data_IF_955863970002
#
_entry.id   IF_955863970002
#
_cell.length_a   1.000
_cell.length_b   1.000
_cell.length_c   1.000
_cell.angle_alpha   90.00
_cell.angle_beta   90.00
_cell.angle_gamma   90.00
#
_symmetry.space_group_name_H-M   'P 1'
#
loop_
_entity.id
_entity.type
_entity.pdbx_description
1 polymer ?
#
# COMPACT_ATOMS: atom_id res chain seq x y z
N UNK A 1 2.62 -9.03 -19.74
CA UNK A 1 3.24 -9.92 -19.01
C UNK A 1 2.58 -10.42 -18.06
N UNK A 2 2.83 -11.34 -17.05
CA UNK A 2 2.25 -11.62 -15.93
C UNK A 2 2.58 -10.78 -15.02
N UNK A 3 1.27 -10.10 -14.21
CA UNK A 3 1.48 -8.70 -13.87
C UNK A 3 0.48 -7.83 -13.18
N UNK A 4 0.14 -7.06 -12.31
CA UNK A 4 -0.87 -6.04 -12.23
C UNK A 4 -0.82 -5.25 -12.86
N UNK A 5 -2.22 -4.18 -13.42
CA UNK A 5 -2.16 -2.87 -13.87
C UNK A 5 -2.51 -1.90 -12.64
N UNK A 6 -3.00 -2.11 -11.71
CA UNK A 6 -3.46 -1.11 -11.08
C UNK A 6 -3.37 -1.78 -9.24
N UNK A 7 -2.78 -0.88 -8.44
CA UNK A 7 -2.69 -1.49 -7.08
C UNK A 7 -4.17 -2.05 -6.60
N UNK A 8 -4.13 -0.51 -6.47
CA UNK A 8 -6.04 -0.19 -5.99
C UNK A 8 -6.85 -1.30 -6.34
N UNK A 9 -6.93 -1.53 -7.76
CA UNK A 9 -7.74 -2.61 -7.92
C UNK A 9 -7.74 -3.74 -7.73
N UNK A 10 -6.23 -4.63 -7.76
CA UNK A 10 -5.80 -5.21 -7.44
C UNK A 10 -6.52 -5.48 -5.47
N UNK A 11 -5.83 -4.86 -4.95
CA UNK A 11 -5.94 -4.67 -3.61
C UNK A 11 -7.55 -4.54 -2.87
N UNK A 12 -8.73 -3.41 -3.94
CA UNK A 12 -10.12 -3.89 -3.51
C UNK A 12 -10.18 -5.53 -3.86
N UNK A 13 -9.84 -6.26 -4.70
CA UNK A 13 -10.17 -7.70 -5.29
C UNK A 13 -9.44 -8.62 -3.97
N UNK A 14 -8.71 -8.35 -3.29
CA UNK A 14 -8.36 -8.89 -2.31
C UNK A 14 -8.85 -8.45 -1.28
N UNK A 15 -9.28 -7.59 -0.97
CA UNK A 15 -10.23 -7.38 0.21
C UNK A 15 -11.77 -8.02 0.08
N UNK A 16 -12.00 -8.23 -1.22
CA UNK A 16 -13.46 -8.68 -1.35
C UNK A 16 -13.27 -10.21 -0.80
N UNK A 17 -12.49 -10.64 -1.66
CA UNK A 17 -12.06 -11.58 -1.58
C UNK A 17 -12.21 -12.18 0.09
N UNK A 18 -11.15 -11.44 0.88
CA UNK A 18 -10.97 -11.51 2.08
C UNK A 18 -11.97 -11.34 3.18
N UNK A 19 -12.82 -10.90 2.88
CA UNK A 19 -14.63 -10.43 3.28
C UNK A 19 -15.22 -12.06 2.78
N UNK A 20 -15.31 -12.40 1.69
CA UNK A 20 -15.88 -13.89 1.43
C UNK A 20 -15.40 -14.70 2.19
N UNK A 21 -14.00 -15.38 2.07
CA UNK A 21 -13.52 -16.15 2.50
C UNK A 21 -13.21 -16.64 3.90
N UNK A 22 -13.38 -14.88 4.76
CA UNK A 22 -12.98 -14.40 6.07
C UNK A 22 -13.84 -13.46 6.97
N UNK A 23 -15.54 -13.79 6.35
CA UNK A 23 -15.66 -12.23 6.89
C UNK A 23 -15.14 -12.13 8.71
N UNK A 24 -15.69 -13.22 9.52
CA UNK A 24 -15.63 -13.14 10.96
C UNK A 24 -13.83 -12.78 11.57
N UNK A 25 -12.74 -13.22 10.21
CA UNK A 25 -11.81 -12.09 10.92
C UNK A 25 -11.65 -10.59 10.69
N UNK A 26 -12.49 -10.23 9.79
CA UNK A 26 -12.31 -8.81 9.86
C UNK A 26 -12.65 -7.97 10.85
N UNK A 27 -13.79 -9.11 11.80
CA UNK A 27 -14.62 -8.24 13.34
C UNK A 27 -13.16 -8.13 14.13
N UNK A 28 -12.11 -9.55 13.99
CA UNK A 28 -11.18 -9.19 15.08
C UNK A 28 -10.01 -8.73 14.69
N UNK A 29 -10.14 -8.25 13.73
CA UNK A 29 -8.51 -7.32 13.24
C UNK A 29 -8.74 -5.95 14.08
N UNK A 30 -9.85 -5.67 14.70
CA UNK A 30 -9.72 -4.48 15.95
C UNK A 30 -8.92 -5.00 16.85
N UNK A 31 -8.69 -6.60 17.17
CA UNK A 31 -8.20 -6.93 18.53
C UNK A 31 -6.45 -6.94 18.27
N UNK A 32 -6.54 -7.24 17.02
CA UNK A 32 -4.83 -7.34 16.90
C UNK A 32 -3.94 -6.24 16.84
N UNK A 33 -4.15 -5.00 16.65
CA UNK A 33 -3.34 -3.83 16.54
C UNK A 33 -2.69 -3.90 15.60
N UNK A 34 -1.45 -3.07 15.73
CA UNK A 34 -0.32 -3.12 14.76
C UNK A 34 -0.21 -4.38 14.50
N UNK A 35 -0.28 -5.66 15.17
CA UNK A 35 0.45 -6.95 14.71
C UNK A 35 -0.23 -7.03 13.49
N UNK A 36 -1.57 -6.78 13.15
CA UNK A 36 -2.12 -6.65 11.48
C UNK A 36 -1.21 -6.64 10.61
N UNK A 37 -0.33 -5.00 10.39
CA UNK A 37 0.31 -4.79 9.15
C UNK A 37 1.26 -6.12 8.57
N UNK A 38 1.68 -6.85 9.49
CA UNK A 38 2.61 -8.14 8.89
C UNK A 38 1.96 -9.18 8.10
N UNK A 39 0.77 -9.72 8.75
CA UNK A 39 -0.07 -10.33 8.51
C UNK A 39 -0.64 -10.18 7.15
N UNK A 40 -0.93 -8.78 7.04
CA UNK A 40 -1.85 -8.07 5.36
C UNK A 40 -0.94 -8.17 4.87
N UNK A 41 0.11 -7.89 4.76
CA UNK A 41 1.19 -7.44 3.82
C UNK A 41 1.31 -9.56 3.29
N UNK A 42 1.38 -10.09 3.96
CA UNK A 42 1.64 -12.10 3.80
C UNK A 42 0.27 -12.22 2.61
N UNK A 43 -0.54 -11.75 3.32
CA UNK A 43 -1.70 -12.12 2.74
C UNK A 43 -2.25 -11.92 1.60
N UNK A 44 -1.95 -10.52 1.07
CA UNK A 44 -1.89 -9.73 -0.21
C UNK A 44 -0.56 -10.54 -1.32
N UNK A 45 0.14 -10.40 -0.58
CA UNK A 45 1.27 -11.60 -1.34
C UNK A 45 1.05 -12.70 -1.80
N UNK A 46 0.49 -13.75 -1.01
CA UNK A 46 0.23 -14.76 -1.46
C UNK A 46 -1.33 -14.96 -2.27
N UNK A 47 -2.68 -13.95 -1.74
CA UNK A 47 -3.06 -14.11 -2.98
C UNK A 47 -2.75 -13.29 -4.31
N UNK A 48 -1.96 -12.19 -4.97
CA UNK A 48 -1.46 -12.12 -5.78
C UNK A 48 -1.04 -13.06 -6.72
N UNK A 49 -0.09 -13.92 -5.87
CA UNK A 49 0.71 -15.49 -6.47
C UNK A 49 -0.52 -16.53 -6.92
N UNK A 50 -1.98 -16.71 -5.94
CA UNK A 50 -2.47 -17.50 -6.29
C UNK A 50 -4.29 -16.90 -7.05
N UNK A 51 -3.94 -15.83 -7.48
CA UNK A 51 -5.28 -14.76 -8.53
C UNK A 51 -4.78 -14.09 -9.19
N UNK A 52 -3.37 -13.71 -9.63
CA UNK A 52 -3.10 -13.27 -10.74
C UNK A 52 -2.02 -14.03 -11.36
N UNK A 53 -1.08 -15.45 -10.46
CA UNK A 53 -0.38 -16.23 -11.58
C UNK A 53 0.97 -15.86 -11.12
N UNK A 54 0.85 -14.77 -10.50
CA UNK A 54 2.29 -14.56 -10.08
C UNK A 54 3.34 -15.28 -9.98
N UNK A 55 4.69 -15.26 -10.13
CA UNK A 55 6.00 -16.14 -9.60
C UNK A 55 6.11 -15.15 -8.55
N UNK A 56 6.27 -16.24 -7.73
CA UNK A 56 7.39 -15.55 -6.46
C UNK A 56 8.74 -15.61 -6.54
N UNK A 57 9.24 -14.42 -5.72
CA UNK A 57 10.36 -14.27 -6.18
C UNK A 57 11.99 -15.21 -5.34
N UNK A 58 12.49 -15.92 -6.60
CA UNK A 58 13.18 -16.95 -6.37
C UNK A 58 13.94 -16.78 -7.46
N UNK A 59 13.76 -16.56 -9.18
CA UNK A 59 14.62 -16.28 -10.06
C UNK A 59 13.45 -15.45 -11.33
N UNK A 60 13.85 -14.68 -12.15
CA UNK A 60 12.97 -14.08 -12.43
C UNK A 60 10.62 -14.06 -12.36
N UNK A 61 11.40 -12.96 -11.10
CA UNK A 61 9.75 -13.11 -10.75
C UNK A 61 9.01 -11.92 -10.78
N UNK A 62 7.57 -11.79 -10.89
CA UNK A 62 6.67 -11.37 -10.98
C UNK A 62 6.21 -10.13 -9.16
N UNK A 63 6.25 -10.87 -8.57
CA UNK A 63 6.34 -10.13 -7.18
C UNK A 63 6.93 -11.28 -6.08
N UNK A 64 7.15 -9.94 -4.95
CA UNK A 64 8.44 -9.99 -3.77
C UNK A 64 7.81 -9.19 -2.57
N UNK A 65 8.79 -9.46 -1.30
CA UNK A 65 8.68 -8.62 -0.17
C UNK A 65 10.05 -8.20 -0.04
N UNK A 66 9.76 -7.40 0.43
CA UNK A 66 11.21 -6.24 1.29
C UNK A 66 11.84 -5.97 0.47
N UNK A 67 11.91 -5.17 -0.78
CA UNK A 67 12.31 -4.52 -1.44
C UNK A 67 13.57 -3.01 -1.06
N UNK A 68 14.18 -2.74 -1.47
CA UNK A 68 15.03 -1.58 -1.24
C UNK A 68 15.18 -1.14 -2.86
N UNK A 69 14.45 0.09 -2.79
CA UNK A 69 14.28 0.82 -4.07
C UNK A 69 14.95 2.22 -3.88
N UNK A 70 15.51 2.58 -5.01
CA UNK A 70 16.50 3.46 -4.69
C UNK A 70 15.88 5.29 -4.92
N UNK A 71 16.17 6.27 -3.82
CA UNK A 71 15.92 7.47 -4.40
C UNK A 71 15.98 8.39 -4.61
N UNK A 72 15.23 9.31 -5.36
CA UNK A 72 16.07 10.34 -6.32
C UNK A 72 16.30 11.65 -5.25
N UNK A 73 17.84 11.11 -5.26
CA UNK A 73 18.67 12.05 -3.81
C UNK A 73 18.91 13.83 -5.08
N UNK A 74 18.25 13.62 -5.35
CA UNK A 74 17.86 15.19 -5.84
C UNK A 74 17.02 16.18 -5.44
N UNK A 75 16.25 15.31 -4.51
CA UNK A 75 15.07 16.07 -3.68
C UNK A 75 15.65 16.53 -2.56
N UNK A 76 15.49 17.57 -1.90
CA UNK A 76 15.94 18.26 -0.61
C UNK A 76 15.12 17.56 0.66
N UNK A 77 15.79 17.12 1.42
CA UNK A 77 14.94 16.82 2.58
C UNK A 77 15.21 15.22 2.18
N UNK A 78 15.37 14.56 1.53
CA UNK A 78 16.18 13.11 1.33
C UNK A 78 16.95 12.67 2.47
N UNK A 79 16.46 11.97 3.72
CA UNK A 79 17.67 11.57 4.58
C UNK A 79 17.94 10.05 4.03
N UNK A 80 18.02 9.46 3.31
CA UNK A 80 18.01 8.20 3.14
C UNK A 80 18.44 7.59 1.16
N UNK A 81 18.74 6.63 1.36
CA UNK A 81 19.12 6.18 0.27
C UNK A 81 18.80 5.88 -0.68
N UNK A 82 17.63 4.84 0.01
CA UNK A 82 16.85 3.56 -0.77
C UNK A 82 15.56 4.06 0.50
N UNK A 83 14.43 3.54 -0.03
CA UNK A 83 13.16 3.10 0.95
C UNK A 83 12.68 1.75 0.83
N UNK A 84 12.42 0.75 1.72
CA UNK A 84 12.20 -0.36 2.14
C UNK A 84 10.40 -0.54 1.66
N UNK A 85 10.70 -1.36 0.47
CA UNK A 85 8.61 -1.35 0.23
C UNK A 85 8.67 -2.60 0.69
N UNK A 86 7.24 -2.74 1.34
CA UNK A 86 6.81 -3.56 1.85
C UNK A 86 6.63 -4.92 0.76
N UNK A 87 6.02 -4.26 -0.23
CA UNK A 87 5.81 -5.88 -1.76
C UNK A 87 6.33 -5.00 -3.19
N UNK A 88 6.50 -6.05 -3.53
CA UNK A 88 6.59 -4.96 -5.49
C UNK A 88 5.86 -6.28 -6.05
N UNK A 89 5.60 -5.96 -7.61
CA UNK A 89 4.97 -6.38 -8.03
C UNK A 89 5.04 -5.96 -9.54
N UNK A 90 5.01 -7.11 -10.71
CA UNK A 90 5.39 -6.70 -11.76
C UNK A 90 4.06 -6.06 -12.50
N UNK A 91 4.68 -4.68 -13.32
CA UNK A 91 3.14 -3.77 -13.80
C UNK A 91 3.47 -4.88 -15.36
N UNK A 92 1.83 -4.84 -15.44
CA UNK A 92 1.76 -6.05 -16.71
C UNK A 92 2.30 -5.52 -18.06
N UNK A 93 2.21 -3.95 -18.27
CA UNK A 93 2.88 -3.16 -19.23
C UNK A 93 4.25 -2.80 -19.49
N UNK A 94 4.83 -2.26 -18.12
CA UNK A 94 6.08 -2.13 -18.40
C UNK A 94 7.09 -1.20 -16.58
N UNK A 95 7.88 -2.05 -15.86
CA UNK A 95 8.24 -1.72 -14.57
C UNK A 95 7.46 -2.23 -13.52
N UNK A 96 7.58 -2.09 -12.59
CA UNK A 96 7.39 -2.38 -11.03
C UNK A 96 5.96 -1.38 -10.38
N UNK A 97 5.51 -1.96 -10.00
CA UNK A 97 4.46 -1.47 -8.61
C UNK A 97 5.29 -1.86 -7.53
N UNK A 98 5.60 -0.36 -6.55
CA UNK A 98 6.08 -0.72 -5.21
C UNK A 98 5.00 -0.12 -4.67
N UNK A 99 4.87 -0.68 -3.16
CA UNK A 99 4.02 -0.66 -2.04
C UNK A 99 4.33 -0.98 -0.62
N UNK A 100 3.84 0.04 -0.06
CA UNK A 100 4.02 -0.02 1.05
C UNK A 100 2.69 -0.06 2.77
N UNK A 101 2.47 -0.95 3.21
CA UNK A 101 1.18 -1.26 4.07
C UNK A 101 1.35 -0.36 5.44
N UNK A 102 0.18 0.33 6.09
CA UNK A 102 0.07 0.36 6.86
C UNK A 102 -1.20 0.22 7.36
N UNK A 103 -1.56 0.44 8.96
CA UNK A 103 -2.49 -0.43 9.63
C UNK A 103 -2.88 0.74 10.65
N UNK A 104 -3.13 2.10 10.41
CA UNK A 104 -3.04 2.85 11.73
C UNK A 104 -5.01 2.57 12.22
N UNK A 105 -4.35 2.56 13.59
CA UNK A 105 -5.73 2.28 14.57
C UNK A 105 -6.18 3.56 15.15
N UNK A 106 -7.58 3.75 15.36
CA UNK A 106 -7.90 4.74 15.93
C UNK A 106 -8.43 4.74 17.88
N UNK A 107 -6.77 4.65 17.64
CA UNK A 107 -6.23 4.95 19.41
C UNK A 107 -5.37 5.77 19.57
N UNK A 108 -5.12 6.08 20.29
CA UNK A 108 -3.72 7.29 21.01
C UNK A 108 -2.62 7.60 19.91
N UNK A 109 -2.23 6.64 19.31
CA UNK A 109 -1.26 6.61 18.25
C UNK A 109 -1.68 6.84 16.92
N UNK A 110 -2.85 7.07 16.52
CA UNK A 110 -3.39 7.07 15.39
C UNK A 110 -2.25 8.16 14.71
N UNK A 111 -2.24 9.53 15.03
CA UNK A 111 -1.37 10.39 14.37
C UNK A 111 -0.20 9.94 13.98
N UNK A 112 0.46 8.98 14.79
CA UNK A 112 1.78 8.65 14.43
C UNK A 112 2.06 7.64 13.19
N UNK A 113 1.04 6.74 13.18
CA UNK A 113 0.76 6.02 11.92
C UNK A 113 0.04 6.78 10.63
N UNK A 114 -0.43 7.84 10.96
CA UNK A 114 -0.90 8.12 9.51
C UNK A 114 0.26 9.24 9.32
N UNK A 115 1.53 9.94 10.34
CA UNK A 115 2.51 10.53 9.78
C UNK A 115 3.34 9.74 8.96
N UNK A 116 3.84 8.21 9.67
CA UNK A 116 4.41 7.03 9.25
C UNK A 116 3.74 6.85 7.32
N UNK A 117 2.95 6.79 7.28
CA UNK A 117 2.28 6.36 5.95
C UNK A 117 2.40 7.70 5.02
N UNK A 118 1.91 9.05 5.34
CA UNK A 118 2.30 10.38 5.10
C UNK A 118 3.92 10.38 4.61
N UNK A 119 4.99 10.29 5.77
CA UNK A 119 6.14 9.41 5.15
C UNK A 119 6.08 8.90 4.04
N UNK A 120 6.28 8.05 4.35
CA UNK A 120 6.00 6.41 3.27
C UNK A 120 5.59 6.75 1.64
N UNK A 121 4.38 8.21 1.43
CA UNK A 121 3.79 8.65 0.08
C UNK A 121 4.69 9.29 -0.35
N UNK A 122 5.47 10.14 0.53
CA UNK A 122 6.33 10.99 0.11
C UNK A 122 7.68 10.44 -0.21
N UNK A 123 8.45 9.41 0.40
CA UNK A 123 9.48 8.56 -0.45
C UNK A 123 8.99 7.72 -1.87
N UNK A 124 7.49 7.57 -1.64
CA UNK A 124 6.95 6.28 -2.70
C UNK A 124 6.84 7.47 -3.92
N UNK A 125 6.83 8.98 -3.64
CA UNK A 125 6.75 9.76 -4.71
C UNK A 125 8.09 10.20 -5.27
N UNK A 126 9.16 9.74 -4.75
CA UNK A 126 10.48 10.08 -4.97
C UNK A 126 11.55 9.00 -5.56
N UNK A 127 10.88 7.65 -5.70
CA UNK A 127 11.73 6.85 -6.19
C UNK A 127 12.11 7.05 -7.82
N UNK A 128 13.42 6.36 -7.98
CA UNK A 128 13.99 6.61 -9.18
C UNK A 128 14.29 5.56 -10.40
N UNK A 129 13.56 5.93 -11.45
CA UNK A 129 12.75 5.28 -11.98
C UNK A 129 13.63 4.30 -13.48
N UNK A 130 14.83 4.29 -13.70
CA UNK A 130 15.14 4.20 -14.80
C UNK A 130 15.83 2.56 -14.54
N UNK A 131 17.01 2.27 -13.52
CA UNK A 131 16.81 0.95 -13.10
C UNK A 131 16.38 -0.05 -12.64
N UNK A 132 15.44 0.25 -11.68
CA UNK A 132 14.09 -0.11 -11.19
C UNK A 132 13.11 -0.40 -11.33
N UNK A 133 13.14 0.32 -13.13
CA UNK A 133 11.29 0.62 -13.70
C UNK A 133 10.62 0.81 -12.93
N UNK A 134 10.42 1.64 -12.52
CA UNK A 134 9.66 2.34 -11.57
C UNK A 134 8.34 2.61 -12.37
N UNK A 135 6.86 2.04 -12.14
CA UNK A 135 5.92 2.23 -12.35
C UNK A 135 5.10 3.55 -11.80
N UNK A 136 4.67 2.43 -10.22
CA UNK A 136 4.25 3.09 -9.45
C UNK A 136 4.63 3.06 -8.13
N UNK A 137 4.74 4.31 -7.03
CA UNK A 137 4.99 4.04 -5.59
C UNK A 137 3.74 4.49 -5.11
N UNK A 138 2.98 2.78 -4.47
CA UNK A 138 1.71 3.04 -3.36
C UNK A 138 1.91 2.97 -2.10
N UNK A 139 1.31 3.89 -1.35
CA UNK A 139 0.93 3.79 0.23
C UNK A 139 -0.41 3.09 -0.13
N UNK A 140 -0.69 2.12 0.67
CA UNK A 140 -2.13 1.63 1.31
C UNK A 140 -2.01 1.76 2.44
N UNK A 141 -3.04 1.94 3.36
CA UNK A 141 -3.60 2.79 4.50
C UNK A 141 -4.36 1.48 4.89
N UNK A 142 -4.62 0.81 6.36
CA UNK A 142 -5.96 -0.19 6.46
C UNK A 142 -6.33 0.83 7.41
N UNK A 143 -7.10 1.30 8.05
CA UNK A 143 -7.85 2.15 9.05
C UNK A 143 -8.99 1.38 9.71
N UNK A 144 -8.82 1.23 10.92
CA UNK A 144 -9.50 0.24 12.05
C UNK A 144 -10.02 1.41 12.84
N UNK A 145 -11.08 1.46 13.42
CA UNK A 145 -11.91 2.21 14.44
C UNK A 145 -12.41 3.71 13.61
N UNK A 146 -12.00 4.38 12.28
CA UNK A 146 -12.78 5.39 11.61
C UNK A 146 -13.99 5.25 10.51
N UNK A 147 -14.87 6.39 11.34
CA UNK A 147 -16.05 6.15 10.27
C UNK A 147 -15.81 6.92 8.99
N UNK A 148 -16.34 6.83 7.51
CA UNK A 148 -15.98 6.75 6.26
C UNK A 148 -15.57 7.95 6.23
N UNK A 149 -16.64 8.78 6.87
CA UNK A 149 -16.03 10.51 6.84
C UNK A 149 -14.42 10.89 7.66
N UNK A 150 -14.25 10.29 8.33
CA UNK A 150 -13.21 10.65 8.97
C UNK A 150 -12.12 9.87 8.51
N UNK A 151 -12.01 8.93 7.82
CA UNK A 151 -10.78 8.17 6.93
C UNK A 151 -10.93 8.92 5.90
N UNK A 152 -11.81 9.67 5.06
CA UNK A 152 -11.76 9.97 3.58
C UNK A 152 -10.71 11.63 4.19
N UNK A 153 -10.86 12.24 5.10
CA UNK A 153 -10.12 12.97 5.92
C UNK A 153 -8.74 12.89 5.90
N UNK A 154 -8.91 11.69 6.55
CA UNK A 154 -7.22 11.40 7.10
C UNK A 154 -6.31 10.94 5.88
N UNK A 155 -7.09 10.51 4.75
CA UNK A 155 -6.39 10.21 3.40
C UNK A 155 -6.15 11.41 2.53
N UNK A 156 -7.14 12.38 2.39
CA UNK A 156 -6.37 13.93 2.03
C UNK A 156 -5.27 14.48 2.79
N UNK A 157 -5.44 14.31 4.43
CA UNK A 157 -4.13 15.13 4.85
C UNK A 157 -3.10 13.85 4.59
N UNK A 158 -3.23 12.70 4.52
CA UNK A 158 -1.94 11.67 3.96
C UNK A 158 -1.59 12.19 2.33
N UNK A 159 -2.26 12.15 1.28
CA UNK A 159 -1.64 12.77 0.66
C UNK A 159 -1.34 14.04 0.01
N UNK A 160 -2.10 14.84 1.22
CA UNK A 160 -1.34 16.68 0.77
C UNK A 160 0.05 17.00 1.62
N UNK A 161 0.45 16.11 2.41
CA UNK A 161 1.48 16.24 3.15
C UNK A 161 2.41 16.05 1.92
N UNK A 162 2.53 14.98 1.04
CA UNK A 162 3.55 14.33 -0.25
C UNK A 162 4.16 15.52 -0.85
N UNK A 163 3.73 16.78 -1.09
CA UNK A 163 4.14 18.45 -2.09
C UNK A 163 4.68 17.44 -3.09
N UNK A 164 3.80 16.62 -3.89
CA UNK A 164 4.97 16.25 -5.43
C UNK A 164 3.72 16.78 -6.71
N UNK A 165 4.88 17.06 -7.36
CA UNK A 165 4.26 17.90 -8.82
C UNK A 165 3.34 16.09 -9.40
N UNK A 166 4.16 15.19 -9.22
CA UNK A 166 3.41 13.79 -9.70
C UNK A 166 1.74 13.28 -9.34
N UNK A 167 0.95 13.13 -10.39
CA UNK A 167 -0.24 12.95 -10.06
C UNK A 167 -0.28 11.49 -9.18
N UNK A 168 -1.18 11.94 -7.91
CA UNK A 168 -1.52 10.87 -6.93
C UNK A 168 -3.14 10.25 -7.06
N UNK A 169 -2.74 9.22 -7.77
CA UNK A 169 -4.53 8.63 -7.69
C UNK A 169 -4.94 7.55 -6.38
N UNK A 170 -6.28 8.31 -5.39
CA UNK A 170 -7.02 8.01 -4.67
C UNK A 170 -7.63 7.32 -5.13
N UNK A 171 -7.46 6.23 -4.38
CA UNK A 171 -8.90 4.98 -3.81
C UNK A 171 -9.01 4.71 -2.65
N UNK A 172 -10.44 4.94 -1.57
CA UNK A 172 -10.81 4.37 -0.53
C UNK A 172 -12.04 3.13 -1.19
N UNK A 173 -11.75 2.70 0.46
CA UNK A 173 -13.03 1.13 0.27
C UNK A 173 -12.83 1.00 1.76
N UNK A 174 -13.97 0.02 1.83
CA UNK A 174 -14.66 -0.40 2.95
C UNK A 174 -13.87 -1.77 3.38
N UNK A 175 -13.56 -2.27 4.55
CA UNK A 175 -13.41 -4.11 4.77
C UNK A 175 -14.34 -4.41 4.95
N UNK A 176 -14.99 -5.11 3.73
CA UNK A 176 -16.09 -5.87 4.05
C UNK A 176 -17.73 -4.49 4.19
N UNK A 177 -18.42 -4.99 5.03
CA UNK A 177 -19.56 -4.28 5.71
C UNK A 177 -19.20 -3.66 6.87
N UNK A 178 -18.16 -3.57 6.88
CA UNK A 178 -17.49 -3.05 9.01
C UNK A 178 -18.12 -1.45 8.30
N UNK A 179 -18.75 -1.10 9.53
CA UNK A 179 -19.21 0.55 9.47
C UNK A 179 -17.68 1.66 9.75
N UNK A 180 -16.75 1.00 10.25
CA UNK A 180 -15.37 1.43 11.06
C UNK A 180 -14.03 1.17 10.63
N UNK A 181 -14.45 -0.31 9.73
CA UNK A 181 -13.09 -0.30 8.40
C UNK A 181 -12.75 -0.08 7.10
N UNK A 182 -11.90 0.44 6.99
CA UNK A 182 -12.00 1.12 6.23
C UNK A 182 -10.53 1.14 5.33
N UNK A 183 -10.01 1.40 3.37
CA UNK A 183 -8.68 1.47 3.32
C UNK A 183 -8.43 2.01 2.21
N UNK A 184 -7.51 2.51 2.20
CA UNK A 184 -7.12 3.36 0.92
C UNK A 184 -6.27 3.04 0.16
N UNK A 185 -5.53 3.09 -1.42
CA UNK A 185 -4.16 3.22 -1.94
C UNK A 185 -4.30 4.36 -2.80
N UNK A 186 -2.90 4.75 -1.85
CA UNK A 186 -2.68 6.53 -2.46
C UNK A 186 -1.31 5.89 -3.47
N UNK A 187 -1.57 6.40 -5.22
CA UNK A 187 -0.92 5.78 -5.83
C UNK A 187 -0.16 6.56 -6.95
N UNK A 188 0.85 6.99 -6.68
CA UNK A 188 1.84 8.10 -7.38
C UNK A 188 2.56 7.16 -9.17
N UNK A 189 1.95 8.03 -9.75
CA UNK A 189 2.21 7.22 -11.52
C UNK A 189 3.93 8.03 -11.80
N UNK A 190 4.50 7.11 -12.60
CA UNK A 190 5.74 7.25 -12.93
C UNK A 190 6.24 7.66 -14.68
#
# INVERSE_FOLDING_TARGET
>A
MPGIKDVAVEFEAFIASLSTEREELIEYIAALNNGFEGWLKLEFYFWLIKNRKLRAATSDADVGLEYKVALDQRHAGIDRETKQCDLWVRNNESGFHFIELKAPFFNSNKGKVLLSAAHDLWYMSRLTGTYEQVATGSTIAVGIGFTAEDWAEQMDKVRDYCETSKPIAVKLGSLGNHPTAHWAALTVQY
#
